data_IF_776204830065
#
_entry.id   IF_776204830065
#
_cell.length_a   1.000
_cell.length_b   1.000
_cell.length_c   1.000
_cell.angle_alpha   90.00
_cell.angle_beta   90.00
_cell.angle_gamma   90.00
#
_symmetry.space_group_name_H-M   'P 1'
#
loop_
_entity.id
_entity.type
_entity.pdbx_description
1 polymer ?
#
# COMPACT_ATOMS: atom_id res chain seq x y z
N UNK A 1 21.75 -40.64 1.19
CA UNK A 1 20.56 -40.30 1.47
C UNK A 1 20.26 -38.84 1.50
N UNK A 2 20.57 -38.07 1.18
CA UNK A 2 20.12 -37.08 -0.34
C UNK A 2 18.99 -36.58 0.31
N UNK A 3 18.90 -35.15 0.64
CA UNK A 3 17.82 -34.16 0.40
C UNK A 3 17.23 -33.16 0.93
N UNK A 4 17.42 -33.15 1.95
CA UNK A 4 16.63 -32.28 3.03
C UNK A 4 16.84 -30.62 3.22
N UNK A 5 17.62 -30.21 1.89
CA UNK A 5 18.33 -28.90 2.07
C UNK A 5 17.37 -27.75 1.06
N UNK A 6 16.41 -27.86 0.93
CA UNK A 6 15.24 -27.19 -0.03
C UNK A 6 14.32 -26.75 0.06
N UNK A 7 13.86 -26.88 1.35
CA UNK A 7 12.44 -25.96 1.71
C UNK A 7 12.80 -24.53 2.60
N UNK A 8 13.98 -24.71 3.25
CA UNK A 8 14.49 -23.32 3.67
C UNK A 8 14.41 -21.63 2.48
N UNK A 9 14.48 -21.60 1.23
CA UNK A 9 14.61 -20.64 0.68
C UNK A 9 12.73 -20.00 0.30
N UNK A 10 12.09 -21.13 0.59
CA UNK A 10 10.50 -20.53 0.05
C UNK A 10 9.64 -19.75 0.82
N UNK A 11 10.64 -19.87 2.20
CA UNK A 11 9.48 -19.21 3.47
C UNK A 11 10.03 -17.27 3.45
N UNK A 12 11.46 -17.04 2.77
CA UNK A 12 11.74 -15.71 3.04
C UNK A 12 11.25 -14.77 1.81
N UNK A 13 10.77 -15.43 0.91
CA UNK A 13 10.01 -14.65 -0.24
C UNK A 13 8.36 -14.09 -0.03
N UNK A 14 7.63 -14.93 0.98
CA UNK A 14 6.62 -14.13 1.60
C UNK A 14 6.19 -13.07 2.32
N UNK A 15 7.71 -12.55 3.03
CA UNK A 15 8.01 -11.73 3.78
C UNK A 15 7.54 -9.92 3.42
N UNK A 16 8.53 -10.19 2.05
CA UNK A 16 8.91 -8.75 1.23
C UNK A 16 7.98 -8.39 0.51
N UNK A 17 6.80 -9.43 0.09
CA UNK A 17 5.60 -8.68 -0.49
C UNK A 17 4.51 -8.23 0.13
N UNK A 18 4.53 -7.35 1.47
CA UNK A 18 3.37 -6.79 2.04
C UNK A 18 3.23 -5.72 1.67
N UNK A 19 2.26 -5.84 0.51
CA UNK A 19 1.28 -4.92 -0.04
C UNK A 19 0.02 -3.76 1.01
N UNK A 20 0.40 -3.02 1.12
CA UNK A 20 -0.51 -2.17 1.25
C UNK A 20 -2.15 -1.80 0.51
N UNK A 21 -3.22 -1.39 0.78
CA UNK A 21 -4.27 -1.40 -0.18
C UNK A 21 -4.80 0.20 -0.12
N UNK A 22 -4.93 0.54 -1.17
CA UNK A 22 -5.36 1.99 -1.52
C UNK A 22 -7.23 1.68 -2.11
N UNK A 23 -8.11 2.34 -1.19
CA UNK A 23 -9.69 2.22 -1.40
C UNK A 23 -9.38 3.76 -2.27
N UNK A 24 -10.23 3.77 -3.23
CA UNK A 24 -10.25 5.11 -3.70
C UNK A 24 -12.23 5.36 -3.56
N UNK A 25 -12.27 6.52 -4.12
CA UNK A 25 -13.59 7.39 -4.15
C UNK A 25 -14.62 6.50 -4.58
N UNK A 26 -14.03 5.88 -5.51
CA UNK A 26 -14.92 5.09 -7.25
C UNK A 26 -15.24 4.02 -6.40
N UNK A 27 -14.57 3.42 -5.14
CA UNK A 27 -14.64 2.14 -4.83
C UNK A 27 -13.74 1.30 -5.09
N UNK A 28 -12.83 1.51 -5.78
CA UNK A 28 -11.71 0.44 -6.76
C UNK A 28 -10.63 0.36 -4.88
N UNK A 29 -10.26 -0.77 -5.19
CA UNK A 29 -9.25 -1.34 -4.66
C UNK A 29 -7.94 -1.57 -5.45
N UNK A 30 -6.73 -1.19 -4.71
CA UNK A 30 -5.58 -0.92 -5.71
C UNK A 30 -4.74 -1.62 -4.54
N UNK A 31 -3.75 -2.74 -5.14
CA UNK A 31 -2.80 -3.41 -4.00
C UNK A 31 -1.79 -2.17 -5.10
N UNK A 32 -0.43 -2.41 -3.60
CA UNK A 32 0.85 -1.25 -3.86
C UNK A 32 1.68 -1.42 -2.85
N UNK A 33 2.31 -0.32 -2.73
CA UNK A 33 2.89 0.54 -1.73
C UNK A 33 2.26 2.15 -1.27
N UNK A 34 2.16 2.75 -0.45
CA UNK A 34 2.52 3.88 -0.36
C UNK A 34 3.45 4.54 0.12
N UNK A 35 3.99 4.80 -0.65
CA UNK A 35 4.96 5.71 -0.62
C UNK A 35 5.33 7.53 0.70
N UNK A 36 4.20 8.23 0.13
CA UNK A 36 4.34 9.64 0.50
C UNK A 36 3.08 10.29 0.34
N UNK A 37 2.96 11.35 1.42
CA UNK A 37 2.05 12.21 1.32
C UNK A 37 2.72 13.79 0.80
N UNK A 38 2.13 14.00 -0.79
CA UNK A 38 2.50 15.66 -0.84
C UNK A 38 1.65 16.49 -1.00
N UNK A 39 1.53 17.66 -1.44
CA UNK A 39 0.71 18.75 -1.42
C UNK A 39 -0.56 18.32 -2.09
N UNK A 40 -0.46 17.89 -3.52
CA UNK A 40 -1.30 17.85 -4.29
C UNK A 40 -1.90 15.90 -3.98
N UNK A 41 -1.69 15.48 -3.02
CA UNK A 41 -2.02 13.89 -3.25
C UNK A 41 -0.90 12.80 -2.14
N UNK A 42 -1.10 12.21 -2.91
CA UNK A 42 -0.69 10.70 -1.96
C UNK A 42 0.13 9.80 -3.22
N UNK A 43 1.40 9.80 -2.81
CA UNK A 43 2.00 8.69 -4.15
C UNK A 43 1.46 7.08 -3.29
N UNK A 44 1.64 6.79 -4.46
CA UNK A 44 1.16 4.95 -4.31
C UNK A 44 1.76 4.12 -5.23
N UNK A 45 2.45 3.46 -5.19
CA UNK A 45 3.51 2.66 -5.99
C UNK A 45 2.20 1.12 -6.43
N UNK A 46 1.59 0.63 -7.50
CA UNK A 46 0.80 -0.28 -7.78
C UNK A 46 1.80 -1.55 -7.64
N UNK A 47 1.19 -2.57 -6.93
CA UNK A 47 1.81 -3.62 -7.54
C UNK A 47 1.94 -3.97 -8.96
N UNK A 48 3.53 -4.37 -8.94
CA UNK A 48 4.12 -4.97 -10.42
C UNK A 48 4.33 -3.42 -11.36
N UNK A 49 4.00 -1.89 -11.05
CA UNK A 49 4.42 -1.09 -11.46
C UNK A 49 5.87 -0.76 -11.36
N UNK A 50 6.27 0.03 -12.07
CA UNK A 50 7.57 0.66 -12.18
C UNK A 50 8.37 1.72 -11.47
N UNK A 51 6.62 2.70 -11.57
CA UNK A 51 6.85 3.81 -10.76
C UNK A 51 5.66 4.22 -9.62
N UNK A 52 5.80 5.11 -9.18
CA UNK A 52 4.76 5.36 -8.14
C UNK A 52 3.76 6.28 -8.74
N UNK A 53 2.84 6.27 -8.61
CA UNK A 53 1.65 7.26 -9.05
C UNK A 53 1.25 8.20 -8.13
N UNK A 54 0.79 9.49 -8.43
CA UNK A 54 0.28 10.18 -7.31
C UNK A 54 -1.11 10.21 -7.80
N UNK A 55 -2.01 9.73 -6.60
CA UNK A 55 -3.50 9.71 -6.08
C UNK A 55 -3.92 10.94 -6.17
N UNK A 56 -4.46 11.62 -6.29
CA UNK A 56 -5.52 12.98 -5.67
C UNK A 56 -5.84 12.85 -4.39
N UNK A 57 -5.96 13.76 -3.50
CA UNK A 57 -6.31 13.27 -2.07
C UNK A 57 -7.75 13.05 -1.99
N UNK A 58 -8.65 13.53 -2.78
CA UNK A 58 -10.30 14.00 -3.09
C UNK A 58 -10.51 12.19 -3.39
N UNK A 59 -9.52 11.71 -4.09
CA UNK A 59 -9.96 10.47 -4.90
C UNK A 59 -9.64 9.11 -4.08
N UNK A 60 -8.70 9.53 -2.76
CA UNK A 60 -8.87 8.71 -1.85
C UNK A 60 -9.67 8.35 -0.92
N UNK A 61 -10.23 7.35 -0.42
CA UNK A 61 -10.91 7.19 0.45
C UNK A 61 -10.09 6.53 2.03
N UNK A 62 -9.43 5.67 1.90
CA UNK A 62 -8.26 5.41 2.70
C UNK A 62 -7.09 4.38 2.18
N UNK A 63 -5.94 4.39 2.77
CA UNK A 63 -4.77 3.19 3.10
C UNK A 63 -4.66 2.52 3.89
N UNK A 64 -4.63 0.94 3.75
CA UNK A 64 -4.62 -0.14 5.12
C UNK A 64 -3.19 -0.43 4.74
N UNK A 65 -2.46 -0.96 6.01
CA UNK A 65 -1.77 -1.71 5.49
C UNK A 65 -1.94 -3.74 5.21
N UNK A 66 -0.70 -4.41 4.82
CA UNK A 66 -1.16 -5.56 4.40
C UNK A 66 -1.96 -6.59 5.52
N UNK A 67 -2.22 -6.00 7.15
CA UNK A 67 -2.68 -6.47 7.90
C UNK A 67 -4.19 -5.74 8.17
N UNK A 68 -4.57 -4.62 7.39
CA UNK A 68 -5.55 -4.25 7.52
C UNK A 68 -5.33 -3.14 8.28
N UNK A 69 -4.89 -2.68 9.00
CA UNK A 69 -4.59 -1.54 9.48
C UNK A 69 -4.51 -0.31 9.23
N UNK A 70 -5.17 0.93 9.47
CA UNK A 70 -5.43 2.14 8.80
C UNK A 70 -3.82 2.66 9.00
N UNK A 71 -3.67 2.86 7.45
CA UNK A 71 -2.51 4.02 8.04
C UNK A 71 -3.11 5.46 7.31
N UNK A 72 -3.79 5.94 6.41
CA UNK A 72 -4.18 7.08 6.15
C UNK A 72 -5.64 6.95 6.28
N UNK A 73 -6.78 8.16 6.39
CA UNK A 73 -8.08 7.72 5.69
C UNK A 73 -8.57 9.59 5.53
N UNK A 74 -9.39 9.90 4.55
CA UNK A 74 -9.79 10.78 4.11
C UNK A 74 -9.85 12.07 5.65
N UNK A 75 -10.34 11.74 6.51
CA UNK A 75 -10.28 12.18 7.81
C UNK A 75 -9.36 12.82 8.32
N UNK A 76 -8.15 12.16 8.25
CA UNK A 76 -6.87 12.31 9.18
C UNK A 76 -6.59 13.61 8.92
N UNK A 77 -7.08 14.46 7.32
CA UNK A 77 -6.56 15.42 6.57
C UNK A 77 -7.35 16.74 7.13
N UNK A 78 -8.41 16.56 7.48
CA UNK A 78 -9.42 17.69 8.12
C UNK A 78 -8.85 17.89 9.37
N UNK A 79 -8.36 17.35 10.09
CA UNK A 79 -7.70 17.76 11.60
C UNK A 79 -6.67 18.33 11.42
N UNK A 80 -5.78 18.94 10.62
CA UNK A 80 -4.60 19.32 10.25
C UNK A 80 -4.78 21.16 9.93
N UNK A 81 -6.09 20.80 9.33
CA UNK A 81 -6.43 22.29 8.21
C UNK A 81 -7.76 22.99 9.41
N UNK A 82 -7.64 22.68 10.41
CA UNK A 82 -8.94 23.81 11.42
C UNK A 82 -7.89 23.92 12.34
#
# INVERSE_FOLDING_TARGET
MKQLWLIAPLIIFNVIFSQDTLRTADGKELSGKFISIVDKGKEFKIENSSRPILYPSKSIVEITDSNGRLILNSATLSLRAA
#
